data_IF_608010832606
#
_entry.id   IF_608010832606
#
_cell.length_a   1.000
_cell.length_b   1.000
_cell.length_c   1.000
_cell.angle_alpha   90.00
_cell.angle_beta   90.00
_cell.angle_gamma   90.00
#
_symmetry.space_group_name_H-M   'P 1'
#
loop_
_entity.id
_entity.type
_entity.pdbx_description
1 polymer ?
#
# COMPACT_ATOMS: atom_id res chain seq x y z
N UNK A 1 23.39 34.49 29.21
CA UNK A 1 24.41 33.90 28.07
C UNK A 1 23.30 32.98 26.94
N UNK A 2 23.14 33.57 26.25
CA UNK A 2 22.73 31.96 24.85
C UNK A 2 23.66 31.49 24.23
N UNK A 3 23.75 30.42 24.32
CA UNK A 3 24.60 29.74 23.55
C UNK A 3 24.51 29.54 21.56
N UNK A 4 25.60 30.04 21.10
CA UNK A 4 25.76 30.17 19.63
C UNK A 4 25.53 28.53 19.24
N UNK A 5 24.50 28.74 17.74
CA UNK A 5 24.64 27.46 17.55
C UNK A 5 25.82 27.17 16.01
N UNK A 6 26.83 26.64 16.14
CA UNK A 6 27.54 26.95 14.91
C UNK A 6 26.89 25.71 13.79
N UNK A 7 26.74 26.41 13.06
CA UNK A 7 26.98 25.26 11.27
C UNK A 7 28.21 24.28 11.57
N UNK A 8 28.16 22.89 11.27
CA UNK A 8 29.14 21.76 10.97
C UNK A 8 28.46 21.24 9.61
N UNK A 9 29.62 22.12 8.75
CA UNK A 9 29.35 21.05 7.45
C UNK A 9 30.38 20.07 8.00
N UNK A 10 30.02 18.72 7.45
CA UNK A 10 30.83 17.73 7.06
C UNK A 10 30.19 17.62 5.68
N UNK A 11 31.58 17.57 4.90
CA UNK A 11 32.08 16.79 3.89
C UNK A 11 31.35 15.44 3.31
N UNK A 12 30.74 15.49 1.77
CA UNK A 12 31.33 14.75 1.06
C UNK A 12 31.91 13.10 1.42
N UNK A 13 30.86 12.21 1.23
CA UNK A 13 31.37 10.77 0.75
C UNK A 13 30.63 10.17 0.19
N UNK A 14 31.29 10.04 -1.18
CA UNK A 14 30.74 9.44 -2.46
C UNK A 14 29.65 8.02 -2.39
N UNK A 15 28.59 7.79 -2.68
CA UNK A 15 28.44 6.36 -2.90
C UNK A 15 27.67 6.21 -4.20
N UNK A 16 27.67 6.64 -5.50
CA UNK A 16 27.39 5.81 -6.48
C UNK A 16 25.81 6.01 -7.18
N UNK A 17 25.03 6.12 -8.18
CA UNK A 17 23.61 5.99 -8.57
C UNK A 17 23.17 4.67 -7.57
N UNK A 18 22.72 4.92 -6.48
CA UNK A 18 21.85 3.94 -5.70
C UNK A 18 20.50 3.74 -7.04
N UNK A 19 20.93 1.84 -6.96
CA UNK A 19 20.14 1.51 -8.27
C UNK A 19 18.65 2.15 -7.34
N UNK A 20 18.12 2.71 -8.22
CA UNK A 20 16.81 3.67 -8.41
C UNK A 20 15.99 1.46 -8.28
N UNK A 21 15.20 1.51 -7.54
CA UNK A 21 14.63 0.52 -7.19
C UNK A 21 13.66 1.11 -8.72
N UNK A 22 13.51 0.74 -9.78
CA UNK A 22 12.29 1.01 -10.96
C UNK A 22 10.99 0.08 -10.19
N UNK A 23 10.21 1.30 -10.59
CA UNK A 23 9.02 1.13 -9.59
C UNK A 23 8.55 0.17 -10.73
N UNK A 24 8.08 -0.88 -10.07
CA UNK A 24 7.08 -1.91 -10.84
C UNK A 24 5.83 -1.88 -11.94
N UNK A 25 5.26 -0.60 -10.89
CA UNK A 25 4.58 0.45 -12.12
C UNK A 25 5.30 1.04 -13.02
N UNK A 26 5.40 0.99 -14.45
CA UNK A 26 5.56 1.95 -14.88
C UNK A 26 4.81 3.05 -15.44
N UNK A 27 3.98 3.21 -15.37
CA UNK A 27 2.89 4.79 -14.94
C UNK A 27 3.09 5.64 -13.55
N UNK A 28 3.04 6.83 -14.60
CA UNK A 28 2.57 7.79 -13.47
C UNK A 28 1.26 7.76 -12.44
N UNK A 29 1.48 7.60 -11.25
CA UNK A 29 0.07 7.40 -10.24
C UNK A 29 -0.55 8.59 -10.39
N UNK A 30 -0.36 9.55 -10.57
CA UNK A 30 -1.83 10.61 -10.69
C UNK A 30 -2.31 10.69 -12.12
N UNK A 31 -1.29 9.88 -12.96
CA UNK A 31 -1.81 10.35 -14.20
C UNK A 31 -3.37 8.46 -14.42
N UNK A 32 -2.55 7.94 -14.01
CA UNK A 32 -3.51 6.93 -13.41
C UNK A 32 -5.01 6.90 -12.55
N UNK A 33 -4.62 7.87 -11.67
CA UNK A 33 -5.43 8.02 -10.53
C UNK A 33 -7.14 8.91 -11.42
N UNK A 34 -6.44 9.91 -11.89
CA UNK A 34 -7.17 10.89 -12.60
C UNK A 34 -7.99 9.88 -13.99
N UNK A 35 -7.09 9.06 -14.50
CA UNK A 35 -7.80 8.08 -15.80
C UNK A 35 -8.39 6.89 -15.38
N UNK A 36 -8.50 6.73 -14.07
CA UNK A 36 -9.54 6.13 -13.15
C UNK A 36 -10.74 6.34 -13.01
N UNK A 37 -10.85 7.80 -12.51
CA UNK A 37 -11.67 8.66 -12.28
C UNK A 37 -12.57 8.90 -13.30
N UNK A 38 -12.15 9.21 -15.02
CA UNK A 38 -12.56 9.37 -15.91
C UNK A 38 -12.98 8.34 -16.41
N UNK A 39 -13.02 7.23 -16.76
CA UNK A 39 -13.65 5.73 -16.25
C UNK A 39 -14.29 5.37 -15.49
N UNK A 40 -15.09 5.93 -14.57
CA UNK A 40 -16.20 5.97 -13.85
C UNK A 40 -15.89 4.65 -12.69
N UNK A 41 -14.60 4.53 -12.10
CA UNK A 41 -13.76 4.20 -11.08
C UNK A 41 -14.28 5.14 -9.68
N UNK A 42 -14.44 4.15 -8.54
CA UNK A 42 -14.65 5.45 -7.50
C UNK A 42 -13.97 4.67 -6.35
N UNK A 43 -12.99 5.95 -5.79
CA UNK A 43 -12.30 5.09 -4.22
C UNK A 43 -13.24 4.94 -3.24
N UNK A 44 -12.60 3.67 -2.83
CA UNK A 44 -12.95 3.37 -1.45
C UNK A 44 -12.37 4.02 -0.15
N UNK A 45 -12.94 4.30 0.36
CA UNK A 45 -12.33 4.63 1.60
C UNK A 45 -11.87 4.07 2.74
N UNK A 46 -10.81 4.16 2.71
CA UNK A 46 -10.12 3.42 4.12
C UNK A 46 -10.64 3.66 5.54
N UNK A 47 -11.47 3.33 6.56
CA UNK A 47 -11.87 3.40 8.04
C UNK A 47 -11.37 2.31 8.61
N UNK A 48 -11.61 2.83 9.81
CA UNK A 48 -11.30 2.08 11.35
C UNK A 48 -12.10 0.46 11.59
N UNK A 49 -13.03 0.64 10.63
CA UNK A 49 -13.62 -0.64 10.67
C UNK A 49 -13.03 -1.81 10.16
N UNK A 50 -12.48 -1.43 8.53
CA UNK A 50 -11.80 -2.17 8.07
C UNK A 50 -10.41 -2.97 8.58
N UNK A 51 -9.44 -1.96 9.56
CA UNK A 51 -8.67 -2.36 10.24
C UNK A 51 -9.24 -3.31 11.48
N UNK A 52 -9.98 -3.30 12.00
CA UNK A 52 -10.94 -3.97 12.98
C UNK A 52 -10.79 -5.99 12.50
N UNK A 53 -11.45 -5.52 11.09
CA UNK A 53 -11.70 -6.92 10.56
C UNK A 53 -10.24 -7.03 10.36
N UNK A 54 -9.07 -6.92 10.27
CA UNK A 54 -7.75 -7.71 10.14
C UNK A 54 -7.14 -8.55 11.65
N UNK A 55 -7.66 -7.96 12.55
CA UNK A 55 -7.74 -8.75 13.70
C UNK A 55 -8.86 -10.43 13.38
N UNK A 56 -9.13 -9.96 12.93
CA UNK A 56 -10.20 -11.69 12.96
C UNK A 56 -9.54 -12.55 11.64
N UNK A 57 -8.58 -12.23 10.90
CA UNK A 57 -7.91 -12.87 10.50
C UNK A 57 -6.73 -13.61 10.82
N UNK A 58 -6.75 -14.49 10.37
CA UNK A 58 -5.60 -16.04 10.53
C UNK A 58 -4.21 -15.30 10.14
N UNK A 59 -3.39 -15.82 10.70
CA UNK A 59 -1.62 -15.09 10.36
C UNK A 59 -1.45 -15.59 9.06
N UNK A 60 -2.04 -15.55 7.84
CA UNK A 60 -1.51 -16.40 6.91
C UNK A 60 -0.40 -15.40 6.14
N UNK A 61 -1.26 -14.26 5.54
CA UNK A 61 -0.20 -13.20 4.69
C UNK A 61 0.40 -12.17 6.39
N UNK A 62 1.86 -12.03 5.77
CA UNK A 62 2.63 -11.19 6.56
C UNK A 62 2.78 -9.55 6.35
N UNK A 63 1.96 -9.14 5.15
CA UNK A 63 1.78 -7.60 4.66
C UNK A 63 0.86 -7.31 5.14
N UNK A 64 0.75 -5.95 5.79
CA UNK A 64 -0.62 -5.10 6.95
C UNK A 64 -1.41 -4.69 5.82
N UNK A 65 -0.56 -4.56 4.40
CA UNK A 65 -1.63 -3.62 3.97
C UNK A 65 -2.24 -4.46 2.90
N UNK A 66 -1.75 -5.59 2.36
CA UNK A 66 -2.36 -6.91 1.81
C UNK A 66 -4.01 -7.09 2.73
N UNK A 67 -3.72 -7.57 3.82
CA UNK A 67 -4.39 -7.82 5.44
C UNK A 67 -5.75 -6.97 5.28
N UNK A 68 -5.24 -5.40 4.86
CA UNK A 68 -6.48 -4.48 5.01
C UNK A 68 -6.85 -4.40 3.88
N UNK A 69 -6.75 -4.93 2.51
CA UNK A 69 -7.59 -4.54 1.32
C UNK A 69 -8.00 -6.05 1.76
N UNK A 70 -7.87 -7.07 2.23
CA UNK A 70 -8.97 -8.13 2.27
C UNK A 70 -9.39 -8.10 3.38
N UNK A 71 -9.49 -7.31 4.46
CA UNK A 71 -10.68 -6.63 5.76
C UNK A 71 -11.66 -5.85 5.17
N UNK A 72 -11.09 -4.59 3.82
CA UNK A 72 -12.04 -3.88 3.38
C UNK A 72 -13.26 -4.36 2.70
N UNK A 73 -12.22 -5.86 1.70
CA UNK A 73 -13.13 -6.55 1.36
C UNK A 73 -14.38 -7.52 1.43
N UNK A 74 -14.33 -8.17 3.13
CA UNK A 74 -15.01 -8.56 3.93
C UNK A 74 -16.27 -7.88 4.21
N UNK A 75 -15.73 -6.60 5.51
CA UNK A 75 -16.63 -5.83 5.86
C UNK A 75 -17.34 -4.82 4.56
N UNK A 76 -16.96 -4.46 3.46
CA UNK A 76 -17.76 -4.27 2.05
C UNK A 76 -18.29 -4.94 1.58
N UNK A 77 -18.50 -6.53 1.58
CA UNK A 77 -19.22 -7.18 0.71
C UNK A 77 -18.72 -7.47 -0.63
N UNK A 78 -17.15 -7.06 -0.88
CA UNK A 78 -16.75 -6.93 -2.48
C UNK A 78 -15.73 -7.81 -2.33
N UNK A 79 -15.36 -8.38 -3.83
CA UNK A 79 -14.82 -9.04 -4.57
C UNK A 79 -13.10 -8.41 -4.30
N UNK A 80 -12.26 -8.87 -3.71
CA UNK A 80 -11.09 -8.78 -3.79
C UNK A 80 -10.58 -9.56 -5.05
N UNK A 81 -9.98 -8.65 -6.06
CA UNK A 81 -9.31 -9.33 -7.40
C UNK A 81 -7.79 -8.91 -7.01
N UNK A 82 -6.72 -10.23 -7.35
CA UNK A 82 -5.67 -10.39 -6.94
C UNK A 82 -4.91 -11.65 -7.62
N UNK A 83 -4.07 -11.34 -7.82
CA UNK A 83 -3.10 -12.20 -8.45
C UNK A 83 -2.12 -13.05 -7.43
N UNK A 84 -2.44 -11.93 -6.01
CA UNK A 84 -1.39 -12.78 -4.99
C UNK A 84 -2.10 -14.37 -4.78
N UNK A 85 -1.22 -15.06 -4.57
CA UNK A 85 -2.00 -17.03 -4.50
C UNK A 85 -2.01 -16.96 -2.41
N UNK A 86 -1.00 -16.38 -1.83
CA UNK A 86 -1.19 -16.39 -0.07
C UNK A 86 -2.48 -16.05 0.27
N UNK A 87 -3.04 -14.59 -0.31
CA UNK A 87 -4.57 -13.90 -0.03
C UNK A 87 -5.57 -15.21 -0.69
N UNK A 88 -5.16 -16.08 -1.44
CA UNK A 88 -6.40 -16.85 -1.82
C UNK A 88 -6.66 -18.18 -0.87
N UNK A 89 -5.65 -17.86 0.22
CA UNK A 89 -5.96 -19.14 1.34
C UNK A 89 -6.73 -18.61 2.09
N UNK A 90 -7.19 -17.21 2.06
CA UNK A 90 -8.32 -16.73 3.00
C UNK A 90 -9.99 -17.36 2.40
N UNK A 91 -10.70 -17.60 3.29
CA UNK A 91 -12.10 -18.01 3.29
C UNK A 91 -12.80 -16.87 3.01
N UNK A 92 -12.91 -15.89 1.75
CA UNK A 92 -13.07 -14.00 2.29
C UNK A 92 -13.39 -13.73 0.49
N UNK A 93 -14.55 -12.80 0.61
CA UNK A 93 -15.04 -12.38 -1.01
C UNK A 93 -13.71 -12.17 -1.67
N UNK A 94 -13.05 -12.89 -2.17
CA UNK A 94 -11.36 -12.98 -2.99
C UNK A 94 -11.91 -13.67 -4.38
N UNK A 95 -11.25 -13.31 -5.68
CA UNK A 95 -11.04 -13.74 -6.62
C UNK A 95 -8.99 -13.50 -7.35
N UNK A 96 -9.30 -14.51 -7.74
CA UNK A 96 -7.61 -14.76 -8.14
C UNK A 96 -7.21 -14.52 -9.56
N UNK A 97 -6.71 -13.98 -10.31
CA UNK A 97 -6.50 -13.76 -11.35
C UNK A 97 -4.73 -14.20 -12.17
#
# INVERSE_FOLDING_TARGET
MPATFRSLAASDNDSGPGKGVEPAIACDARLLRRGLFENGYRELVMTGRHALAVLELPPIHKDPFDRMLLGQSIVEGINLVTADRMLARYSAPLRLV
#
